data_IF_234254356052
#
_entry.id   IF_234254356052
#
_cell.length_a   1.000
_cell.length_b   1.000
_cell.length_c   1.000
_cell.angle_alpha   90.00
_cell.angle_beta   90.00
_cell.angle_gamma   90.00
#
_symmetry.space_group_name_H-M   'P 1'
#
loop_
_entity.id
_entity.type
_entity.pdbx_description
1 polymer ?
#
# COMPACT_ATOMS: atom_id res chain seq x y z
N UNK A 1 -51.28 30.25 1.22
CA UNK A 1 -50.45 30.24 0.51
C UNK A 1 -48.86 29.93 1.08
N UNK A 2 -48.78 29.11 1.64
CA UNK A 2 -47.24 28.95 2.24
C UNK A 2 -46.31 27.83 2.05
N UNK A 3 -45.68 28.17 1.17
CA UNK A 3 -44.23 27.80 0.95
C UNK A 3 -43.86 26.86 1.44
N UNK A 4 -43.47 25.40 1.32
CA UNK A 4 -42.66 24.44 2.54
C UNK A 4 -41.13 24.60 2.08
N UNK A 5 -40.53 25.86 2.69
CA UNK A 5 -38.99 25.42 2.46
C UNK A 5 -38.33 23.91 2.47
N UNK A 6 -37.65 23.73 1.44
CA UNK A 6 -37.45 22.32 1.40
C UNK A 6 -36.20 21.93 1.96
N UNK A 7 -35.82 21.40 2.97
CA UNK A 7 -35.03 21.08 4.06
C UNK A 7 -33.93 19.88 3.80
N UNK A 8 -33.51 19.93 2.38
CA UNK A 8 -32.46 18.84 2.28
C UNK A 8 -30.69 19.38 2.28
N UNK A 9 -31.14 20.20 3.49
CA UNK A 9 -29.35 20.26 4.18
C UNK A 9 -29.02 19.18 4.60
N UNK A 10 -28.19 18.43 4.18
CA UNK A 10 -27.66 16.89 4.32
C UNK A 10 -26.98 16.39 3.27
N UNK A 11 -26.44 15.44 3.41
CA UNK A 11 -25.59 14.67 2.18
C UNK A 11 -25.98 14.61 0.86
N UNK A 12 -26.71 15.05 0.14
CA UNK A 12 -27.28 15.47 -0.93
C UNK A 12 -27.57 16.53 -1.46
N UNK A 13 -26.78 17.53 -0.58
CA UNK A 13 -26.31 19.06 -1.40
C UNK A 13 -25.05 18.82 -1.94
N UNK A 14 -24.74 19.26 -3.46
CA UNK A 14 -23.91 19.26 -4.23
C UNK A 14 -22.88 20.62 -3.75
N UNK A 15 -23.34 21.20 -3.02
CA UNK A 15 -22.47 22.47 -2.18
C UNK A 15 -21.99 21.77 -1.19
N UNK A 16 -22.48 21.15 -0.01
CA UNK A 16 -22.19 20.25 0.94
C UNK A 16 -20.89 19.26 0.42
N UNK A 17 -21.52 18.68 -0.38
CA UNK A 17 -20.31 17.45 -1.02
C UNK A 17 -18.91 18.38 -1.53
N UNK A 18 -19.01 18.99 -2.23
CA UNK A 18 -17.81 20.10 -2.70
C UNK A 18 -16.94 20.80 -1.25
N UNK A 19 -17.63 21.50 -0.52
CA UNK A 19 -17.46 21.84 0.54
C UNK A 19 -16.35 20.61 1.44
N UNK A 20 -16.78 19.42 2.00
CA UNK A 20 -16.57 18.45 1.93
C UNK A 20 -15.15 17.66 1.57
N UNK A 21 -15.43 18.01 0.41
CA UNK A 21 -14.24 17.05 -1.03
C UNK A 21 -13.02 18.13 -0.76
N UNK A 22 -12.97 19.35 -1.05
CA UNK A 22 -12.37 20.87 -0.33
C UNK A 22 -11.85 20.47 1.30
N UNK A 23 -12.42 20.12 2.08
CA UNK A 23 -11.84 20.05 3.44
C UNK A 23 -11.61 18.79 3.38
N UNK A 24 -11.47 17.83 2.74
CA UNK A 24 -10.84 16.59 2.37
C UNK A 24 -9.70 16.71 2.03
N UNK A 25 -9.46 17.91 0.85
CA UNK A 25 -8.23 17.97 0.02
C UNK A 25 -7.33 18.78 1.03
N UNK A 26 -7.96 19.70 1.67
CA UNK A 26 -6.88 20.32 2.37
C UNK A 26 -6.26 19.92 3.89
N UNK A 27 -6.83 18.72 4.53
CA UNK A 27 -6.24 17.88 5.33
C UNK A 27 -5.18 16.98 4.82
N UNK A 28 -5.32 16.63 3.44
CA UNK A 28 -4.32 15.67 3.01
C UNK A 28 -2.80 16.61 2.56
N UNK A 29 -3.29 17.73 2.21
CA UNK A 29 -2.43 19.11 1.94
C UNK A 29 -1.14 19.40 3.39
N UNK A 30 -2.12 19.64 4.33
CA UNK A 30 -1.60 20.19 5.78
C UNK A 30 -1.19 18.82 6.08
N UNK A 31 -1.30 17.51 6.25
CA UNK A 31 -0.72 16.27 6.92
C UNK A 31 0.87 16.04 5.70
N UNK A 32 0.76 16.47 4.39
CA UNK A 32 1.71 16.34 3.82
C UNK A 32 3.07 17.58 4.08
N UNK A 33 2.69 18.38 4.30
CA UNK A 33 3.29 19.79 4.32
C UNK A 33 4.09 19.91 5.84
N UNK A 34 3.09 19.53 6.80
CA UNK A 34 3.63 18.88 8.22
C UNK A 34 4.44 17.29 8.64
N UNK A 35 4.04 16.82 7.75
CA UNK A 35 5.12 15.85 7.23
C UNK A 35 6.42 16.10 6.78
N UNK A 36 6.26 16.67 5.37
CA UNK A 36 7.76 17.28 5.17
C UNK A 36 8.49 18.18 6.05
N UNK A 37 7.76 19.02 7.11
CA UNK A 37 8.44 19.78 7.40
C UNK A 37 8.95 18.71 9.47
N UNK A 38 8.64 17.96 9.21
CA UNK A 38 9.28 17.20 10.24
C UNK A 38 10.68 16.49 9.65
N UNK A 39 10.41 15.79 8.53
CA UNK A 39 11.39 15.63 7.66
C UNK A 39 12.64 16.60 7.81
N UNK A 40 12.69 17.71 6.82
CA UNK A 40 13.54 18.95 6.82
C UNK A 40 14.37 18.98 8.65
N UNK A 41 13.15 18.81 9.48
CA UNK A 41 14.04 19.29 10.67
C UNK A 41 14.88 18.08 11.29
N UNK A 42 14.47 16.63 10.88
CA UNK A 42 15.57 15.59 10.73
C UNK A 42 16.67 14.76 10.70
N UNK A 43 16.29 14.97 9.09
CA UNK A 43 17.52 14.93 7.84
C UNK A 43 17.72 16.34 7.01
N UNK A 44 17.42 17.17 7.02
CA UNK A 44 17.87 18.25 6.14
C UNK A 44 17.03 18.80 5.11
N UNK A 45 17.97 19.26 4.01
CA UNK A 45 16.84 19.50 2.36
C UNK A 45 16.52 17.89 1.51
N UNK A 46 15.90 17.71 1.16
CA UNK A 46 15.24 16.47 0.33
C UNK A 46 16.51 16.38 -0.45
N UNK A 47 16.63 15.52 -0.60
CA UNK A 47 17.41 15.14 -1.74
C UNK A 47 16.36 13.94 -3.03
N UNK A 48 16.16 14.84 -4.11
CA UNK A 48 15.76 14.62 -5.27
C UNK A 48 16.46 14.57 -6.71
N UNK A 49 15.87 13.56 -7.31
CA UNK A 49 17.13 12.89 -8.56
C UNK A 49 16.22 13.49 -9.37
N UNK A 50 16.38 14.59 -10.67
CA UNK A 50 15.68 14.15 -12.09
C UNK A 50 16.55 13.96 -12.99
N UNK A 51 16.08 12.98 -13.89
CA UNK A 51 16.69 12.50 -15.05
C UNK A 51 16.92 14.13 -15.90
N UNK A 52 18.04 13.78 -17.13
CA UNK A 52 18.34 15.16 -17.93
C UNK A 52 16.87 15.05 -19.13
N UNK A 53 16.46 14.33 -19.26
CA UNK A 53 14.95 14.49 -20.10
C UNK A 53 14.00 14.03 -19.18
N UNK A 54 13.85 14.32 -17.98
CA UNK A 54 12.41 14.76 -17.19
C UNK A 54 11.68 16.10 -17.67
N UNK A 55 10.58 15.97 -17.90
CA UNK A 55 9.80 17.70 -17.93
C UNK A 55 9.02 16.74 -16.78
N UNK A 56 7.83 18.25 -16.18
CA UNK A 56 6.93 17.94 -15.45
C UNK A 56 5.48 17.00 -16.48
N UNK A 57 4.63 16.74 -15.33
CA UNK A 57 3.37 16.29 -16.34
C UNK A 57 2.96 18.28 -16.51
N UNK A 58 2.67 17.75 -18.03
CA UNK A 58 2.15 18.88 -18.50
C UNK A 58 0.28 18.91 -18.21
N UNK A 59 0.09 19.46 -17.01
CA UNK A 59 -1.74 19.74 -16.98
C UNK A 59 -1.68 20.83 -17.86
N UNK A 60 -2.50 20.35 -19.49
CA UNK A 60 -3.13 21.45 -20.02
C UNK A 60 -4.82 21.63 -18.87
N UNK A 61 -5.15 22.69 -18.64
CA UNK A 61 -6.34 22.83 -18.11
C UNK A 61 -7.73 23.23 -19.36
N UNK A 62 -7.30 22.57 -20.36
CA UNK A 62 -8.15 22.89 -21.41
C UNK A 62 -9.69 22.21 -20.96
N UNK A 63 -10.50 22.97 -19.96
CA UNK A 63 -12.17 22.36 -19.92
C UNK A 63 -12.82 23.14 -20.91
N UNK A 64 -12.73 22.13 -22.25
CA UNK A 64 -14.15 22.23 -23.38
C UNK A 64 -15.16 21.27 -22.82
N UNK A 65 -15.96 22.36 -21.98
CA UNK A 65 -17.32 21.78 -22.01
C UNK A 65 -17.95 20.97 -22.79
N UNK A 66 -17.54 19.44 -22.93
CA UNK A 66 -18.56 18.67 -23.76
C UNK A 66 -20.07 18.37 -23.35
N UNK A 67 -21.15 18.61 -23.27
CA UNK A 67 -22.73 18.63 -22.75
C UNK A 67 -22.83 17.01 -22.99
N UNK A 68 -22.19 15.43 -22.49
CA UNK A 68 -22.34 14.19 -22.85
C UNK A 68 -23.19 13.58 -21.82
N UNK A 69 -24.53 13.44 -22.26
CA UNK A 69 -25.67 12.45 -20.83
C UNK A 69 -25.05 11.09 -20.11
N UNK A 70 -24.66 11.12 -18.94
CA UNK A 70 -24.58 10.47 -18.69
C UNK A 70 -25.61 9.84 -17.90
N UNK A 71 -25.65 8.05 -18.32
CA UNK A 71 -26.24 7.20 -17.21
C UNK A 71 -25.69 6.62 -15.99
N UNK A 72 -26.21 7.15 -15.28
CA UNK A 72 -26.26 7.02 -13.96
C UNK A 72 -26.59 5.24 -13.89
N UNK A 73 -25.78 4.61 -13.74
CA UNK A 73 -25.93 2.90 -12.99
C UNK A 73 -24.45 2.08 -13.64
N UNK A 74 -23.71 2.45 -13.10
CA UNK A 74 -22.15 1.21 -13.14
C UNK A 74 -21.86 1.23 -11.91
N UNK A 75 -22.19 0.35 -11.18
CA UNK A 75 -21.64 -0.06 -9.66
C UNK A 75 -20.22 -1.05 -10.23
N UNK A 76 -20.11 -0.68 -10.80
CA UNK A 76 -18.73 -1.45 -11.44
C UNK A 76 -17.27 -0.41 -11.82
N UNK A 77 -16.36 -0.93 -10.69
CA UNK A 77 -15.19 0.40 -10.55
C UNK A 77 -14.31 -0.41 -11.40
N UNK A 78 -14.55 -1.42 -12.02
CA UNK A 78 -13.78 -2.19 -13.06
C UNK A 78 -13.38 -1.71 -14.36
N UNK A 79 -13.97 -0.67 -14.92
CA UNK A 79 -14.39 -0.66 -16.17
C UNK A 79 -13.82 1.08 -16.43
N UNK A 80 -12.68 1.52 -16.77
CA UNK A 80 -11.94 2.31 -17.49
C UNK A 80 -13.66 3.22 -17.48
N UNK A 81 -13.39 4.16 -17.00
CA UNK A 81 -14.26 5.79 -17.78
C UNK A 81 -14.14 5.79 -19.05
N UNK A 82 -14.78 5.09 -19.90
CA UNK A 82 -14.58 5.78 -21.40
C UNK A 82 -15.43 7.12 -21.33
N UNK A 83 -14.58 7.95 -21.87
CA UNK A 83 -14.62 9.41 -22.27
C UNK A 83 -14.36 10.44 -21.14
N UNK A 84 -13.72 11.12 -21.02
CA UNK A 84 -13.56 12.50 -20.49
C UNK A 84 -12.81 12.73 -19.33
N UNK A 85 -11.82 12.24 -18.90
CA UNK A 85 -10.74 13.12 -18.14
C UNK A 85 -9.30 12.76 -18.33
N UNK A 86 -8.83 13.91 -19.22
CA UNK A 86 -7.54 14.45 -19.41
C UNK A 86 -7.23 15.23 -18.21
N UNK A 87 -6.06 14.40 -17.31
CA UNK A 87 -5.97 15.29 -15.96
C UNK A 87 -6.32 14.07 -15.30
N UNK A 88 -6.51 13.28 -14.91
CA UNK A 88 -6.71 12.05 -13.51
C UNK A 88 -5.27 11.26 -13.72
N UNK A 89 -4.34 11.61 -12.72
CA UNK A 89 -3.75 10.32 -12.67
C UNK A 89 -4.38 9.36 -12.19
N UNK A 90 -4.74 7.95 -13.19
CA UNK A 90 -5.01 7.43 -12.37
C UNK A 90 -4.95 6.29 -11.62
N UNK A 91 -4.80 5.65 -10.82
CA UNK A 91 -3.82 4.41 -10.13
C UNK A 91 -3.79 2.85 -10.90
N UNK A 92 -2.89 2.98 -11.55
CA UNK A 92 -2.67 1.91 -12.03
C UNK A 92 -2.14 0.64 -11.65
N UNK A 93 -2.38 -0.70 -12.04
CA UNK A 93 -1.35 -2.13 -11.46
C UNK A 93 -1.13 -2.68 -12.64
N UNK A 94 0.68 -2.55 -12.21
CA UNK A 94 1.35 -3.12 -13.65
C UNK A 94 1.54 -4.35 -13.34
N UNK A 95 0.80 -5.47 -14.04
CA UNK A 95 1.16 -7.29 -14.17
C UNK A 95 2.47 -7.51 -14.65
N UNK A 96 3.53 -8.49 -13.95
CA UNK A 96 4.47 -9.07 -15.03
C UNK A 96 4.13 -10.85 -14.63
N UNK A 97 4.07 -10.93 -16.13
CA UNK A 97 3.98 -12.52 -15.55
C UNK A 97 5.31 -13.30 -15.19
N UNK A 98 5.33 -14.61 -14.91
CA UNK A 98 6.61 -15.43 -14.44
C UNK A 98 7.58 -15.35 -15.21
N UNK A 99 8.28 -15.54 -15.01
CA UNK A 99 10.18 -16.31 -15.51
C UNK A 99 10.87 -16.94 -15.11
N UNK A 100 11.62 -17.39 -15.39
CA UNK A 100 12.58 -18.89 -14.89
C UNK A 100 12.93 -18.32 -13.24
N UNK A 101 13.24 -17.07 -13.26
CA UNK A 101 13.67 -16.77 -11.64
C UNK A 101 13.08 -16.28 -10.57
N UNK A 102 11.72 -16.11 -11.38
CA UNK A 102 10.17 -15.88 -10.65
C UNK A 102 9.59 -16.47 -10.85
N UNK A 103 8.83 -17.68 -10.47
CA UNK A 103 8.14 -18.50 -10.94
C UNK A 103 6.41 -18.23 -10.49
N UNK A 104 6.22 -16.80 -10.34
CA UNK A 104 5.06 -16.50 -10.12
C UNK A 104 4.78 -15.19 -10.33
N UNK A 105 3.44 -14.31 -10.55
CA UNK A 105 2.87 -13.15 -11.17
C UNK A 105 3.30 -12.16 -9.82
N UNK A 106 3.78 -11.13 -10.42
CA UNK A 106 4.10 -9.94 -9.51
C UNK A 106 3.10 -8.90 -9.87
N UNK A 107 2.36 -8.06 -9.12
CA UNK A 107 1.85 -6.83 -9.70
C UNK A 107 2.22 -5.98 -8.73
N UNK A 108 2.06 -4.55 -9.31
CA UNK A 108 2.51 -3.32 -8.41
C UNK A 108 1.30 -2.12 -8.62
N UNK A 109 1.89 -1.67 -7.62
CA UNK A 109 0.92 -0.22 -8.07
C UNK A 109 1.33 0.93 -8.77
N UNK A 110 0.83 1.74 -9.74
CA UNK A 110 1.74 2.89 -10.06
C UNK A 110 0.85 3.91 -10.25
N UNK A 111 1.20 5.06 -8.94
CA UNK A 111 0.39 5.84 -8.97
C UNK A 111 0.19 6.30 -7.32
N UNK A 112 0.22 5.68 -6.18
CA UNK A 112 0.42 6.02 -4.77
C UNK A 112 1.69 6.75 -4.07
N UNK A 113 2.56 6.83 -5.40
CA UNK A 113 4.19 7.72 -4.98
C UNK A 113 3.46 9.18 -5.83
N UNK A 114 2.66 8.83 -6.55
CA UNK A 114 2.71 9.41 -8.07
C UNK A 114 2.47 11.31 -6.87
N UNK A 115 2.66 12.57 -7.17
CA UNK A 115 2.68 13.71 -7.28
C UNK A 115 0.89 14.41 -7.23
N UNK A 116 0.30 14.26 -6.45
CA UNK A 116 -1.36 13.64 -6.65
C UNK A 116 -1.43 15.66 -6.34
N UNK A 117 -1.19 16.20 -5.40
CA UNK A 117 -1.04 17.58 -5.10
C UNK A 117 -0.17 18.27 -4.51
N UNK A 118 1.23 17.67 -4.69
CA UNK A 118 2.29 18.31 -4.51
C UNK A 118 2.62 18.88 -5.88
N UNK A 119 3.10 20.03 -6.12
CA UNK A 119 3.70 20.90 -6.77
C UNK A 119 5.11 21.29 -7.22
N UNK A 120 5.76 20.99 -5.62
CA UNK A 120 7.26 20.62 -5.62
C UNK A 120 8.34 19.69 -5.34
N UNK A 121 9.17 19.68 -5.08
CA UNK A 121 9.43 17.77 -4.51
C UNK A 121 9.73 18.00 -3.00
N UNK A 122 9.56 17.40 -2.67
CA UNK A 122 9.36 17.08 -0.95
C UNK A 122 10.45 15.91 -0.88
N UNK A 123 10.80 15.66 0.37
CA UNK A 123 11.23 14.38 0.76
C UNK A 123 10.73 13.07 0.33
N UNK A 124 9.17 12.94 0.51
CA UNK A 124 8.37 12.07 0.29
C UNK A 124 7.44 12.44 -0.97
N UNK A 125 7.57 11.72 -1.55
CA UNK A 125 6.47 11.84 -3.04
C UNK A 125 5.32 11.39 -3.23
N UNK A 126 4.46 11.53 -3.25
CA UNK A 126 2.72 11.30 -2.80
C UNK A 126 2.86 11.22 -1.35
N UNK A 127 1.83 9.66 -1.76
CA UNK A 127 1.60 8.97 -0.39
C UNK A 127 2.93 8.19 0.30
N UNK A 128 4.13 7.96 -0.67
CA UNK A 128 5.53 7.73 0.08
C UNK A 128 5.60 6.40 -0.08
N UNK A 129 5.02 5.68 -0.81
CA UNK A 129 4.95 4.35 -1.27
C UNK A 129 4.33 3.64 -2.73
N UNK A 130 5.19 2.61 -3.20
CA UNK A 130 3.90 2.06 -4.11
C UNK A 130 3.87 0.16 -3.23
N UNK A 131 2.85 -0.51 -3.60
CA UNK A 131 2.60 -1.93 -3.08
C UNK A 131 2.86 -2.67 -4.27
N UNK A 132 3.23 -3.93 -3.73
CA UNK A 132 3.32 -5.07 -4.32
C UNK A 132 3.00 -6.34 -3.95
N UNK A 133 2.31 -7.54 -4.95
CA UNK A 133 2.04 -8.69 -4.35
C UNK A 133 2.39 -9.59 -5.27
N UNK A 134 2.74 -10.78 -4.83
CA UNK A 134 3.04 -12.10 -5.43
C UNK A 134 1.61 -13.05 -5.74
N UNK A 135 1.79 -13.40 -6.80
CA UNK A 135 0.77 -14.69 -6.98
C UNK A 135 1.25 -15.86 -7.48
N UNK A 136 1.01 -16.84 -7.13
CA UNK A 136 1.23 -18.52 -8.07
C UNK A 136 1.05 -17.94 -9.37
N UNK A 137 -0.23 -17.66 -9.41
CA UNK A 137 -1.67 -17.72 -10.93
C UNK A 137 -1.46 -16.12 -11.83
N UNK A 138 -1.88 -16.25 -12.84
CA UNK A 138 -2.55 -15.12 -13.33
C UNK A 138 -4.10 -14.77 -12.71
N UNK A 139 -3.96 -14.63 -11.61
CA UNK A 139 -5.96 -14.20 -10.82
C UNK A 139 -5.91 -12.27 -10.39
N UNK A 140 -7.52 -12.28 -10.54
CA UNK A 140 -8.13 -10.81 -10.39
C UNK A 140 -7.55 -10.33 -9.20
N UNK A 141 -8.12 -11.15 -7.95
CA UNK A 141 -7.68 -10.82 -6.83
C UNK A 141 -6.76 -9.94 -6.60
N UNK A 142 -5.43 -10.22 -6.80
CA UNK A 142 -4.08 -9.52 -6.85
C UNK A 142 -4.07 -8.04 -6.59
N UNK A 143 -4.77 -7.92 -8.15
CA UNK A 143 -4.20 -6.28 -8.14
C UNK A 143 -5.94 -5.75 -7.68
N UNK A 144 -6.76 -6.44 -7.38
CA UNK A 144 -8.12 -5.78 -6.78
C UNK A 144 -8.04 -5.69 -5.46
N UNK A 145 -7.32 -6.65 -4.87
CA UNK A 145 -6.37 -6.12 -3.26
C UNK A 145 -5.47 -5.08 -3.09
N UNK A 146 -4.45 -4.56 -4.26
CA UNK A 146 -3.83 -3.91 -3.85
C UNK A 146 -4.48 -2.09 -4.15
N UNK A 147 -5.71 -2.46 -5.22
CA UNK A 147 -6.45 -0.97 -5.50
C UNK A 147 -7.46 -0.97 -4.01
N UNK A 148 -7.95 -2.19 -3.24
CA UNK A 148 -8.65 -1.81 -1.95
C UNK A 148 -7.11 -1.45 -0.57
N UNK A 149 -6.58 -1.37 -1.03
CA UNK A 149 -5.26 -1.19 -0.22
C UNK A 149 -4.71 0.57 -0.17
N UNK A 150 -4.22 0.92 -1.56
CA UNK A 150 -4.17 2.12 -2.44
C UNK A 150 -5.64 2.54 -1.38
N UNK A 151 -6.78 2.43 -1.55
CA UNK A 151 -8.08 3.24 -1.53
C UNK A 151 -7.54 3.92 0.56
N UNK A 152 -7.72 2.76 0.93
CA UNK A 152 -7.61 2.51 2.32
C UNK A 152 -6.55 3.63 2.61
N UNK A 153 -5.05 3.86 2.43
CA UNK A 153 -4.05 4.78 1.92
C UNK A 153 -4.66 6.16 1.89
N UNK A 154 -5.74 6.25 0.52
CA UNK A 154 -6.06 7.87 0.10
C UNK A 154 -6.81 8.34 0.96
N UNK A 155 -7.82 6.79 2.05
CA UNK A 155 -8.79 7.98 2.91
C UNK A 155 -8.51 7.96 4.31
N UNK A 156 -7.35 7.09 4.55
CA UNK A 156 -6.48 7.16 6.01
C UNK A 156 -5.45 8.36 6.26
N UNK A 157 -5.19 8.95 5.30
CA UNK A 157 -3.65 9.40 5.46
C UNK A 157 -2.41 9.12 5.77
N UNK A 158 -2.99 7.04 5.48
CA UNK A 158 -2.08 6.65 6.69
C UNK A 158 -0.84 6.12 5.89
N UNK A 159 0.55 6.03 6.28
CA UNK A 159 1.82 5.55 5.02
C UNK A 159 1.81 3.53 6.02
N UNK A 160 2.00 3.17 4.70
CA UNK A 160 2.53 1.38 5.15
C UNK A 160 3.92 1.70 5.21
N UNK A 161 4.39 0.69 6.37
CA UNK A 161 5.48 0.59 6.48
C UNK A 161 5.96 -0.72 7.14
N UNK A 162 6.74 -1.29 6.40
CA UNK A 162 7.54 -2.89 6.85
C UNK A 162 6.93 -3.05 8.23
N UNK A 163 6.51 -4.81 8.81
CA UNK A 163 6.45 -4.87 9.83
C UNK A 163 4.75 -4.74 9.80
N UNK A 164 4.20 -4.32 9.61
CA UNK A 164 2.91 -3.86 9.37
C UNK A 164 1.88 -4.86 9.37
N UNK A 165 0.91 -4.87 10.13
CA UNK A 165 0.10 -6.31 9.56
C UNK A 165 -1.50 -5.26 9.01
N UNK A 166 -2.14 -5.71 8.49
CA UNK A 166 -3.43 -4.84 8.03
C UNK A 166 -4.30 -6.72 8.07
N UNK A 167 -5.38 -5.84 8.63
CA UNK A 167 -6.47 -7.07 8.65
C UNK A 167 -7.60 -6.56 7.67
N UNK A 168 -7.57 -7.74 7.09
CA UNK A 168 -8.77 -7.44 5.59
C UNK A 168 -9.62 -7.40 5.61
N UNK A 169 -10.45 -8.05 7.18
CA UNK A 169 -12.02 -8.25 7.36
C UNK A 169 -12.81 -9.31 6.39
N UNK A 170 -11.99 -9.94 5.88
CA UNK A 170 -12.61 -10.67 4.61
C UNK A 170 -11.63 -11.44 4.15
N UNK A 171 -11.81 -13.02 3.49
CA UNK A 171 -10.97 -13.31 2.82
C UNK A 171 -10.07 -13.06 1.61
N UNK A 172 -8.58 -12.68 1.59
CA UNK A 172 -7.90 -11.92 0.65
C UNK A 172 -8.39 -12.23 -0.87
N UNK A 173 -8.63 -13.44 -1.52
CA UNK A 173 -9.33 -13.69 -2.58
C UNK A 173 -11.21 -13.42 -2.55
N UNK A 174 -11.55 -12.02 -2.91
CA UNK A 174 -13.17 -12.30 -2.96
C UNK A 174 -13.98 -13.20 -3.15
N UNK A 175 -14.66 -13.48 -2.77
CA UNK A 175 -16.06 -15.04 -2.82
C UNK A 175 -15.04 -16.08 -2.71
N UNK A 176 -13.78 -16.60 -1.77
CA UNK A 176 -13.25 -17.86 -1.62
C UNK A 176 -13.56 -17.87 -0.04
N UNK A 177 -12.99 -19.28 0.13
CA UNK A 177 -13.07 -19.78 1.93
C UNK A 177 -11.25 -19.80 1.69
N UNK A 178 -10.66 -18.75 1.51
CA UNK A 178 -9.40 -18.86 1.62
C UNK A 178 -9.23 -18.42 3.54
N UNK A 179 -8.24 -19.17 4.13
CA UNK A 179 -7.49 -18.62 5.31
C UNK A 179 -7.20 -17.33 5.47
N UNK A 180 -6.66 -16.89 4.80
CA UNK A 180 -5.87 -15.83 4.63
C UNK A 180 -6.54 -14.20 4.79
N UNK A 181 -6.67 -14.14 6.11
CA UNK A 181 -7.22 -13.02 6.15
C UNK A 181 -7.01 -11.21 6.20
N UNK A 182 -5.67 -11.71 6.48
CA UNK A 182 -4.91 -10.44 6.87
C UNK A 182 -3.41 -10.50 6.24
N UNK A 183 -3.09 -9.48 5.41
CA UNK A 183 -2.04 -9.23 5.27
C UNK A 183 -0.53 -8.67 5.74
N UNK A 184 0.63 -8.84 5.71
CA UNK A 184 1.63 -8.21 6.39
C UNK A 184 2.15 -7.56 5.33
N UNK A 185 2.88 -6.29 5.78
CA UNK A 185 3.62 -5.25 4.85
C UNK A 185 4.74 -5.53 4.67
N UNK A 186 6.15 -6.12 3.98
CA UNK A 186 7.22 -6.29 4.39
C UNK A 186 8.23 -5.85 2.86
N UNK A 187 9.78 -6.41 3.27
CA UNK A 187 10.55 -5.69 1.73
C UNK A 187 10.62 -6.75 0.82
N UNK A 188 10.38 -6.53 -1.01
CA UNK A 188 10.58 -7.02 -1.30
C UNK A 188 11.82 -8.03 -2.27
N UNK A 189 11.83 -8.96 -1.96
CA UNK A 189 13.39 -9.63 -1.76
C UNK A 189 13.88 -9.20 -3.72
N UNK A 190 12.79 -8.84 -4.27
CA UNK A 190 13.80 -8.51 -5.99
C UNK A 190 13.89 -6.81 -5.73
N UNK A 191 13.64 -6.13 -4.76
CA UNK A 191 13.71 -4.92 -4.57
C UNK A 191 14.17 -4.15 -3.54
N UNK A 192 15.73 -4.90 -3.20
CA UNK A 192 16.68 -4.27 -2.50
C UNK A 192 16.56 -3.31 -1.63
N UNK A 193 16.76 -2.22 -2.65
CA UNK A 193 16.50 -1.01 -2.34
C UNK A 193 15.10 -0.30 -1.73
N UNK A 194 15.31 -0.59 -0.62
CA UNK A 194 13.73 -0.08 0.23
C UNK A 194 13.37 1.17 0.02
N UNK A 195 14.22 2.05 -0.76
CA UNK A 195 13.58 3.60 -1.28
C UNK A 195 14.24 3.68 -2.53
N UNK A 196 13.63 4.41 -3.28
CA UNK A 196 13.52 5.25 -4.43
C UNK A 196 13.53 6.62 -4.61
N UNK A 197 14.02 7.23 -5.67
CA UNK A 197 13.83 8.34 -6.18
C UNK A 197 13.29 8.62 -7.27
N UNK A 198 11.85 9.82 -6.54
CA UNK A 198 11.25 10.35 -8.06
C UNK A 198 11.74 11.99 -8.21
N UNK A 199 11.65 12.81 -9.06
CA UNK A 199 11.60 13.72 -9.18
C UNK A 199 11.30 14.70 -8.17
N UNK A 200 10.06 13.98 -8.05
CA UNK A 200 8.63 14.69 -6.87
C UNK A 200 9.09 14.90 -5.26
N UNK A 201 10.68 13.26 -5.33
CA UNK A 201 10.73 12.39 -4.00
C UNK A 201 11.49 11.37 -3.92
N UNK A 202 11.52 10.80 -2.91
CA UNK A 202 11.54 9.67 -2.73
C UNK A 202 9.81 8.61 -2.16
N UNK A 203 9.95 7.36 -2.26
CA UNK A 203 9.29 6.27 -2.02
C UNK A 203 9.05 4.80 -1.80
N UNK A 204 8.73 4.04 -1.10
CA UNK A 204 9.36 2.74 -0.59
C UNK A 204 8.61 1.75 -2.10
N UNK A 205 9.14 0.70 -2.08
CA UNK A 205 8.46 -0.03 -2.30
C UNK A 205 8.06 -1.31 -1.39
N UNK A 206 6.44 -1.47 -1.51
CA UNK A 206 6.71 -2.43 -0.48
C UNK A 206 5.72 -3.64 -0.61
N UNK A 207 5.95 -5.14 -0.04
CA UNK A 207 5.51 -6.17 -0.52
C UNK A 207 4.29 -6.54 0.67
N UNK A 208 3.26 -6.49 0.01
CA UNK A 208 1.77 -7.26 0.89
C UNK A 208 2.14 -8.90 0.70
N UNK A 209 2.38 -9.73 1.81
CA UNK A 209 1.86 -11.02 2.03
C UNK A 209 0.47 -11.67 2.69
N UNK A 210 -0.12 -12.55 2.39
CA UNK A 210 -1.49 -12.55 2.69
C UNK A 210 -0.89 -13.55 3.84
N UNK A 211 -1.72 -13.87 4.74
CA UNK A 211 -1.31 -14.39 6.07
C UNK A 211 -2.73 -14.42 6.94
N UNK A 212 -2.88 -15.80 7.59
CA UNK A 212 -4.18 -15.98 8.28
C UNK A 212 -4.23 -15.36 9.52
N UNK A 213 -4.92 -15.50 10.05
CA UNK A 213 -5.30 -15.04 11.51
C UNK A 213 -4.65 -15.71 13.07
N UNK A 214 -4.19 -16.95 12.85
CA UNK A 214 -3.54 -17.88 13.48
C UNK A 214 -2.06 -17.08 13.00
N UNK A 215 -1.43 -17.09 12.14
CA UNK A 215 -0.19 -16.40 11.70
C UNK A 215 -0.22 -15.19 12.36
N UNK A 216 -0.94 -14.23 12.24
CA UNK A 216 -1.07 -12.58 12.74
C UNK A 216 -1.27 -12.82 14.44
N UNK A 217 -1.93 -13.92 15.37
CA UNK A 217 -2.47 -14.12 16.73
C UNK A 217 -0.77 -14.50 16.82
N UNK A 218 -0.14 -15.22 16.20
CA UNK A 218 1.51 -15.51 16.84
C UNK A 218 2.15 -14.11 16.94
N UNK A 219 1.96 -13.70 15.38
CA UNK A 219 2.87 -12.36 15.55
C UNK A 219 2.42 -11.18 16.48
N UNK A 220 1.43 -10.77 17.28
CA UNK A 220 1.24 -10.66 17.95
C UNK A 220 1.51 -10.36 19.11
N UNK A 221 1.63 -11.86 20.00
CA UNK A 221 1.90 -12.57 20.83
C UNK A 221 3.71 -12.46 21.34
N UNK A 222 4.31 -12.11 20.25
CA UNK A 222 5.96 -11.87 19.95
C UNK A 222 6.41 -10.54 19.80
N UNK A 223 6.77 -10.20 21.18
CA UNK A 223 6.96 -8.42 21.10
C UNK A 223 8.25 -8.16 19.88
N UNK A 224 8.35 -7.30 19.51
CA UNK A 224 9.34 -6.84 18.48
C UNK A 224 9.80 -7.05 16.95
N UNK A 225 9.85 -8.34 16.68
CA UNK A 225 9.75 -9.52 15.74
C UNK A 225 8.85 -10.67 15.77
N UNK A 226 7.46 -10.06 15.84
CA UNK A 226 6.31 -11.45 15.49
C UNK A 226 6.33 -11.27 14.05
N UNK A 227 6.06 -10.08 13.07
CA UNK A 227 5.61 -10.15 11.77
C UNK A 227 7.15 -11.33 11.21
N UNK A 228 8.27 -10.53 11.39
CA UNK A 228 9.71 -11.18 11.00
C UNK A 228 9.34 -12.90 11.45
N UNK A 229 8.92 -13.23 12.02
CA UNK A 229 9.07 -14.74 12.78
C UNK A 229 8.13 -15.51 11.60
N UNK A 230 6.63 -14.43 11.14
CA UNK A 230 6.17 -15.72 10.02
C UNK A 230 6.34 -14.91 8.56
N UNK A 231 7.09 -14.37 8.21
CA UNK A 231 7.96 -14.21 6.99
C UNK A 231 9.00 -15.11 7.09
N UNK A 232 9.51 -15.44 8.03
CA UNK A 232 10.75 -16.47 7.96
C UNK A 232 10.01 -17.73 8.22
N UNK A 233 9.10 -18.64 8.47
CA UNK A 233 8.09 -19.62 8.85
C UNK A 233 7.78 -19.67 7.25
N UNK A 234 7.31 -19.04 6.42
CA UNK A 234 6.98 -18.88 5.42
C UNK A 234 8.03 -18.96 4.36
N UNK A 235 8.95 -18.58 4.63
CA UNK A 235 10.06 -19.17 3.99
C UNK A 235 10.48 -20.30 3.82
N UNK A 236 11.00 -21.08 5.28
CA UNK A 236 11.09 -22.21 5.34
C UNK A 236 10.67 -23.19 5.18
N UNK A 237 9.10 -23.28 4.96
CA UNK A 237 7.43 -23.83 4.24
C UNK A 237 7.94 -23.93 3.24
N UNK A 238 8.72 -22.74 2.35
CA UNK A 238 8.93 -22.78 0.47
C UNK A 238 7.79 -22.05 -0.05
N UNK A 239 6.43 -21.08 1.31
CA UNK A 239 5.57 -20.46 0.69
C UNK A 239 6.50 -19.36 -0.12
N UNK A 240 7.49 -18.39 1.01
CA UNK A 240 8.33 -17.42 1.20
C UNK A 240 7.47 -15.90 0.92
N UNK A 241 7.54 -15.39 -0.60
CA UNK A 241 7.03 -13.95 -0.57
C UNK A 241 5.74 -14.22 -1.20
N UNK A 242 5.29 -15.74 -1.56
CA UNK A 242 4.16 -15.48 -2.81
C UNK A 242 3.07 -16.05 -2.09
N UNK A 243 2.23 -14.96 -2.02
CA UNK A 243 0.80 -15.64 -1.35
C UNK A 243 -0.60 -15.91 -2.24
N UNK A 244 -0.45 -17.47 -1.95
CA UNK A 244 -1.09 -18.42 -2.57
C UNK A 244 -2.74 -18.31 -2.29
N UNK A 245 -3.57 -18.09 -2.18
CA UNK A 245 -5.14 -17.87 -1.68
C UNK A 245 -5.58 -19.19 -1.12
N UNK A 246 -5.25 -20.55 -1.65
CA UNK A 246 -5.34 -21.93 -1.29
C UNK A 246 -4.39 -22.12 -0.14
N UNK A 247 -3.64 -21.52 0.34
CA UNK A 247 -2.62 -21.96 1.21
C UNK A 247 -3.48 -22.51 2.64
N UNK A 248 -3.49 -22.90 3.05
CA UNK A 248 -3.97 -23.96 4.50
C UNK A 248 -2.68 -22.93 5.67
N UNK A 249 -3.35 -23.30 7.18
CA UNK A 249 -2.67 -22.05 8.35
C UNK A 249 -1.52 -22.87 8.79
N UNK A 250 -0.44 -22.45 8.41
CA UNK A 250 0.76 -22.83 8.87
C UNK A 250 0.70 -23.45 10.43
N UNK A 251 0.17 -22.64 11.15
CA UNK A 251 -0.29 -22.77 12.69
C UNK A 251 -0.49 -24.27 13.08
N UNK A 252 -1.20 -24.36 12.03
CA UNK A 252 -1.48 -26.24 12.03
C UNK A 252 -0.67 -27.12 11.91
N UNK A 253 -0.10 -26.92 11.28
CA UNK A 253 1.50 -28.14 11.07
C UNK A 253 1.96 -28.85 12.36
N UNK A 254 2.49 -29.79 12.35
CA UNK A 254 2.99 -30.81 13.09
C UNK A 254 4.23 -30.05 14.23
N UNK A 255 5.21 -29.67 13.11
CA UNK A 255 6.61 -29.11 13.26
C UNK A 255 6.48 -27.71 13.09
N UNK A 256 5.67 -26.65 12.92
CA UNK A 256 5.61 -25.54 12.79
C UNK A 256 6.11 -25.09 14.85
N UNK A 257 5.57 -25.43 15.92
CA UNK A 257 6.44 -25.20 17.24
C UNK A 257 7.76 -25.19 17.08
N UNK A 258 8.38 -26.33 16.59
CA UNK A 258 9.73 -27.00 16.29
C UNK A 258 10.55 -25.26 15.23
N UNK A 259 9.96 -24.96 14.26
CA UNK A 259 10.19 -23.75 13.41
C UNK A 259 10.58 -22.72 14.31
N UNK A 260 9.39 -22.45 15.07
CA UNK A 260 9.25 -21.45 15.43
C UNK A 260 10.07 -20.81 16.53
N UNK A 261 10.45 -22.31 17.59
CA UNK A 261 11.55 -22.17 18.65
C UNK A 261 13.01 -22.12 17.98
N UNK A 262 12.95 -22.22 16.68
CA UNK A 262 14.58 -21.95 15.94
C UNK A 262 14.55 -20.66 15.66
N UNK A 263 13.55 -19.98 15.26
CA UNK A 263 13.58 -18.79 14.68
C UNK A 263 13.90 -18.26 15.68
N UNK A 264 12.73 -18.15 16.20
CA UNK A 264 13.20 -17.17 17.74
C UNK A 264 14.46 -17.08 18.25
N UNK A 265 15.10 -18.46 18.68
CA UNK A 265 16.45 -18.95 18.79
C UNK A 265 17.64 -18.21 18.24
N UNK A 266 17.18 -18.06 16.97
CA UNK A 266 17.87 -17.18 16.09
C UNK A 266 17.86 -15.50 16.12
N UNK A 267 16.84 -15.14 16.15
CA UNK A 267 15.86 -14.06 16.12
C UNK A 267 16.89 -13.22 17.69
N UNK A 268 16.79 -13.96 18.74
CA UNK A 268 17.11 -13.36 19.83
C UNK A 268 18.91 -13.77 20.12
N UNK A 269 19.50 -14.66 19.09
CA UNK A 269 20.48 -14.59 19.30
C UNK A 269 21.91 -13.16 18.65
N UNK A 270 20.81 -12.77 17.49
CA UNK A 270 21.03 -11.69 16.90
C UNK A 270 21.32 -10.67 17.72
N UNK A 271 19.81 -10.62 18.25
CA UNK A 271 20.23 -9.17 19.43
C UNK A 271 20.93 -9.15 20.28
N UNK A 272 21.11 -10.00 20.87
CA UNK A 272 22.07 -10.04 21.82
C UNK A 272 23.48 -9.69 21.83
N UNK A 273 23.97 -10.10 20.28
CA UNK A 273 24.78 -9.22 19.73
C UNK A 273 25.24 -7.58 19.17
N UNK A 274 23.75 -7.63 19.26
CA UNK A 274 23.61 -5.68 18.89
C UNK A 274 23.79 -5.03 20.15
N UNK A 275 23.03 -5.75 21.44
CA UNK A 275 23.43 -5.00 22.40
C UNK A 275 24.49 -4.87 22.97
N UNK A 276 25.51 -6.11 23.08
CA UNK A 276 26.48 -6.16 23.30
C UNK A 276 27.41 -5.16 22.50
N UNK A 277 27.24 -4.65 20.95
CA UNK A 277 28.28 -3.80 20.51
C UNK A 277 27.82 -2.33 20.92
N UNK A 278 26.72 -1.70 20.87
CA UNK A 278 26.54 -1.15 21.50
C UNK A 278 26.75 -0.45 23.14
N UNK A 279 27.35 -1.60 23.92
CA UNK A 279 27.47 -1.74 25.21
C UNK A 279 28.87 -1.18 25.31
N UNK A 280 30.06 -2.33 24.25
CA UNK A 280 31.44 -1.81 24.44
C UNK A 280 31.84 -0.39 23.26
N UNK A 281 30.55 0.52 23.11
CA UNK A 281 31.33 1.67 22.34
C UNK A 281 30.53 2.68 23.51
N UNK A 282 30.30 2.59 24.02
CA UNK A 282 30.72 3.94 25.42
C UNK A 282 31.64 3.98 26.10
#
# INVERSE_FOLDING_TARGET
MGKKKDDRIGKEDPEFERASELARRKLLQDAWVARNALYLELFGEPTSVSPANYGPPVFKDDVVAKKGKSRLDSSDTSRPSDDSIEGDQQLAVLAYGPDPFKPYWTYVTAGISSPWVQSEAQEVSGFGCELMIKSPTNSAWAPQLLRTMAFYIFNHAGTLSPGKRINLGAPIAPNSDSLLRSAIIWYADEAPDAWYQLPSGGFGLFLAVGVTEAECTFADSTENYGTWCIEQLLRRKGHGQVTNPERLDMMTEHDTPALLESIKLFADTFRQFDVEADSDAL
#
